data_IF_668071312944
#
_entry.id   IF_668071312944
#
_cell.length_a   1.000
_cell.length_b   1.000
_cell.length_c   1.000
_cell.angle_alpha   90.00
_cell.angle_beta   90.00
_cell.angle_gamma   90.00
#
_symmetry.space_group_name_H-M   'P 1'
#
loop_
_entity.id
_entity.type
_entity.pdbx_description
1 polymer ?
#
# COMPACT_ATOMS: atom_id res chain seq x y z
N UNK A 1 7.84 29.39 28.08
CA UNK A 1 7.88 27.96 28.44
C UNK A 1 6.04 27.76 27.61
N UNK A 2 6.30 26.77 26.46
CA UNK A 2 4.91 26.90 25.73
C UNK A 2 4.30 25.33 26.71
N UNK A 3 3.25 25.27 27.27
CA UNK A 3 2.61 24.21 27.68
C UNK A 3 2.37 23.55 26.63
N UNK A 4 2.57 21.89 27.13
CA UNK A 4 2.58 21.08 26.01
C UNK A 4 1.17 20.67 25.23
N UNK A 5 1.38 20.62 24.21
CA UNK A 5 -0.11 20.30 23.27
C UNK A 5 -0.98 19.56 23.90
N UNK A 6 -2.23 19.22 24.98
CA UNK A 6 -2.47 18.22 25.38
C UNK A 6 -3.60 16.91 24.18
N UNK A 7 -3.25 17.15 22.64
CA UNK A 7 -4.06 17.25 21.57
C UNK A 7 -3.25 16.28 20.94
N UNK A 8 -1.96 15.90 21.45
CA UNK A 8 -1.07 15.42 19.72
C UNK A 8 -0.99 14.08 20.27
N UNK A 9 -1.60 12.70 19.87
CA UNK A 9 -1.91 11.72 20.66
C UNK A 9 -0.75 10.37 20.20
N UNK A 10 0.28 11.77 19.81
CA UNK A 10 2.20 10.86 18.83
C UNK A 10 2.93 10.94 20.06
N UNK A 11 3.84 10.40 19.72
CA UNK A 11 5.27 10.92 20.18
C UNK A 11 5.84 12.31 19.63
N UNK A 12 6.64 13.28 20.74
CA UNK A 12 7.72 14.17 20.51
C UNK A 12 9.14 13.57 20.85
N UNK A 13 9.81 13.78 19.78
CA UNK A 13 10.82 13.38 19.51
C UNK A 13 11.84 14.91 19.79
N UNK A 14 12.60 14.91 20.46
CA UNK A 14 14.24 15.94 20.23
C UNK A 14 14.84 15.38 20.24
N UNK A 15 15.94 16.16 19.21
CA UNK A 15 17.06 15.53 18.28
C UNK A 15 17.76 16.60 18.29
N UNK A 16 19.08 16.24 18.45
CA UNK A 16 20.14 17.59 18.59
C UNK A 16 21.27 17.14 17.55
N UNK A 17 21.56 18.23 16.32
CA UNK A 17 22.17 17.95 15.52
C UNK A 17 23.81 18.91 15.60
N UNK A 18 24.71 18.39 15.38
CA UNK A 18 25.76 18.93 16.48
C UNK A 18 26.18 19.73 14.81
N UNK A 19 26.54 19.05 13.80
CA UNK A 19 27.19 19.50 12.84
C UNK A 19 26.65 19.54 11.61
N UNK A 20 26.83 21.33 11.12
CA UNK A 20 25.41 21.81 10.28
C UNK A 20 25.66 21.39 8.93
N UNK A 21 24.86 21.68 7.64
CA UNK A 21 25.34 21.71 6.52
C UNK A 21 25.01 20.68 5.70
N UNK A 22 24.75 19.58 6.59
CA UNK A 22 24.06 18.15 5.85
C UNK A 22 22.77 18.13 5.25
N UNK A 23 22.51 17.27 4.79
CA UNK A 23 20.99 17.71 3.84
C UNK A 23 20.07 17.36 5.28
N UNK A 24 19.07 17.95 5.48
CA UNK A 24 18.28 17.99 6.97
C UNK A 24 17.43 15.91 6.84
N UNK A 25 17.15 15.73 6.07
CA UNK A 25 16.56 14.39 5.90
C UNK A 25 17.81 13.37 6.19
N UNK A 26 18.36 13.75 5.99
CA UNK A 26 19.98 12.93 6.33
C UNK A 26 20.49 13.00 7.58
N UNK A 27 20.42 14.33 8.39
CA UNK A 27 21.39 14.40 9.50
C UNK A 27 19.96 13.94 10.37
N UNK A 28 18.70 14.21 10.65
CA UNK A 28 17.55 13.64 11.15
C UNK A 28 17.59 11.84 11.32
N UNK A 29 17.78 11.63 10.09
CA UNK A 29 17.82 10.04 10.18
C UNK A 29 18.94 9.34 10.67
N UNK A 30 19.97 9.86 10.81
CA UNK A 30 21.35 9.55 11.29
C UNK A 30 21.30 9.81 12.74
N UNK A 31 20.38 10.78 13.53
CA UNK A 31 20.36 11.34 14.89
C UNK A 31 19.30 10.27 15.12
N UNK A 32 18.24 10.12 14.34
CA UNK A 32 17.12 9.09 14.97
C UNK A 32 17.28 7.75 14.71
N UNK A 33 17.79 6.81 15.47
CA UNK A 33 17.82 6.11 14.65
C UNK A 33 17.08 4.73 14.41
N UNK A 34 15.42 5.31 15.55
CA UNK A 34 14.61 4.50 15.16
C UNK A 34 13.44 4.74 14.05
N UNK A 35 13.91 5.97 13.55
CA UNK A 35 12.98 6.33 11.62
C UNK A 35 13.87 6.15 10.71
N UNK A 36 13.25 5.42 9.71
CA UNK A 36 14.03 5.68 8.57
C UNK A 36 13.94 6.88 8.01
N UNK A 37 14.78 7.11 6.88
CA UNK A 37 14.99 8.29 6.14
C UNK A 37 13.83 8.69 5.58
N UNK A 38 13.00 7.37 4.66
CA UNK A 38 12.06 7.79 3.80
C UNK A 38 10.93 8.21 4.90
N UNK A 39 10.86 7.96 6.57
CA UNK A 39 9.80 8.43 7.42
C UNK A 39 10.20 9.48 7.97
N UNK A 40 11.46 9.97 8.02
CA UNK A 40 11.64 11.30 8.07
C UNK A 40 11.37 12.57 7.42
N UNK A 41 11.66 12.06 5.56
CA UNK A 41 11.14 12.81 4.60
C UNK A 41 9.38 13.36 4.43
N UNK A 42 8.53 12.01 5.13
CA UNK A 42 7.32 12.06 5.14
C UNK A 42 7.06 13.08 6.29
N UNK A 43 7.67 12.92 7.66
CA UNK A 43 7.35 13.84 8.56
C UNK A 43 7.65 15.60 8.00
N UNK A 44 8.94 15.82 8.06
CA UNK A 44 9.37 16.60 7.11
C UNK A 44 8.20 17.24 5.90
N UNK A 45 7.44 16.90 5.17
CA UNK A 45 6.38 16.82 3.66
C UNK A 45 5.31 17.34 4.96
N UNK A 46 4.89 16.59 6.00
CA UNK A 46 3.47 16.70 6.74
C UNK A 46 3.73 17.58 7.65
N UNK A 47 4.85 18.23 7.80
CA UNK A 47 4.89 19.62 8.36
C UNK A 47 5.24 19.50 10.18
N UNK A 48 5.39 18.13 10.18
CA UNK A 48 5.24 17.39 11.29
C UNK A 48 7.39 17.80 12.15
N UNK A 49 7.99 18.53 11.11
CA UNK A 49 9.74 18.66 12.35
C UNK A 49 9.40 20.04 11.63
N UNK A 50 10.24 20.70 13.51
CA UNK A 50 10.41 21.73 13.53
C UNK A 50 11.89 22.35 14.08
N UNK A 51 12.15 23.92 13.74
CA UNK A 51 13.42 24.24 14.52
C UNK A 51 13.44 25.52 14.75
N UNK A 52 13.75 25.53 15.91
CA UNK A 52 13.32 26.74 17.01
C UNK A 52 12.00 27.51 16.76
N UNK A 53 10.97 27.09 16.90
CA UNK A 53 9.52 26.92 16.66
C UNK A 53 9.10 26.97 15.15
N UNK A 54 10.06 26.84 14.10
CA UNK A 54 9.39 27.27 12.35
C UNK A 54 9.39 26.00 12.46
N UNK A 55 7.96 25.53 11.58
CA UNK A 55 8.03 24.28 10.79
C UNK A 55 8.69 24.08 9.88
N UNK A 56 9.60 23.02 9.38
CA UNK A 56 10.31 22.67 7.79
C UNK A 56 9.64 22.14 7.24
N UNK A 57 9.28 22.37 5.77
CA UNK A 57 9.36 21.29 5.10
C UNK A 57 10.24 20.90 3.74
N UNK A 58 11.36 21.46 3.87
CA UNK A 58 12.29 20.91 2.75
C UNK A 58 13.15 19.74 3.24
N UNK A 59 13.23 18.74 3.25
CA UNK A 59 13.86 17.59 3.54
C UNK A 59 15.49 17.66 2.69
N UNK A 60 15.66 18.56 1.82
CA UNK A 60 16.51 18.76 0.80
C UNK A 60 17.08 19.97 1.49
N UNK A 61 16.90 20.96 2.30
CA UNK A 61 17.50 22.10 3.24
C UNK A 61 18.80 21.63 3.52
N UNK A 62 19.95 22.00 3.66
CA UNK A 62 20.86 22.16 4.88
C UNK A 62 20.47 22.04 6.06
N UNK A 63 20.78 21.15 6.94
CA UNK A 63 20.55 21.21 9.22
C UNK A 63 21.68 22.42 9.24
N UNK A 64 20.72 23.35 10.34
CA UNK A 64 21.42 23.98 11.13
C UNK A 64 22.03 23.18 12.33
N UNK A 65 22.51 23.63 13.03
CA UNK A 65 23.12 22.82 14.35
C UNK A 65 22.12 23.77 14.89
N UNK A 66 21.79 22.76 16.36
CA UNK A 66 20.47 22.66 17.48
C UNK A 66 19.42 22.17 17.56
N UNK A 67 18.62 22.11 18.18
CA UNK A 67 17.38 21.28 18.36
C UNK A 67 16.64 21.38 17.98
N UNK A 68 16.00 20.31 17.14
CA UNK A 68 14.97 20.13 16.43
C UNK A 68 13.83 19.14 17.18
N UNK A 69 12.61 19.63 16.69
CA UNK A 69 11.36 18.76 17.21
C UNK A 69 10.51 17.90 16.44
N UNK A 70 10.39 16.72 16.60
CA UNK A 70 9.59 16.10 15.53
C UNK A 70 8.42 15.22 16.39
N UNK A 71 7.31 15.67 15.77
CA UNK A 71 5.74 15.00 16.31
C UNK A 71 5.96 13.94 15.29
N UNK A 72 5.82 12.68 16.01
CA UNK A 72 6.01 11.32 15.53
C UNK A 72 4.38 10.87 15.76
N UNK A 73 3.29 10.79 14.79
CA UNK A 73 2.17 10.63 14.77
C UNK A 73 1.65 9.15 15.16
N UNK A 74 0.83 8.66 15.76
CA UNK A 74 1.06 7.10 16.24
C UNK A 74 0.75 6.95 14.73
N UNK A 75 1.61 5.46 15.23
CA UNK A 75 1.47 4.70 14.46
C UNK A 75 -0.59 3.94 13.67
N UNK A 76 -0.70 4.68 12.55
CA UNK A 76 -2.39 4.55 12.25
C UNK A 76 -2.39 2.79 12.38
N UNK A 77 -3.30 2.92 13.08
CA UNK A 77 -3.52 1.27 12.95
C UNK A 77 -3.56 0.75 12.00
N UNK A 78 -2.55 -0.53 11.16
CA UNK A 78 -2.43 -1.24 10.37
C UNK A 78 -3.70 -1.91 9.43
N UNK A 79 -4.71 -2.06 10.72
CA UNK A 79 -5.57 -3.09 11.04
C UNK A 79 -7.14 -2.13 10.11
N UNK A 80 -7.77 -2.72 8.93
CA UNK A 80 -8.56 -2.35 8.60
C UNK A 80 -9.43 -2.56 8.84
N UNK A 81 -10.58 -1.48 9.38
CA UNK A 81 -11.69 -1.28 9.88
C UNK A 81 -13.16 -2.09 8.64
N UNK A 82 -14.06 -2.78 9.74
CA UNK A 82 -15.28 -3.32 8.61
C UNK A 82 -15.82 -1.60 8.34
N UNK A 83 -16.40 -1.73 7.09
CA UNK A 83 -17.40 -0.57 6.53
C UNK A 83 -18.49 -0.78 5.88
N UNK A 84 -19.15 -0.58 5.87
CA UNK A 84 -20.71 -1.14 5.52
C UNK A 84 -20.66 -0.23 3.77
N UNK A 85 -20.01 -1.06 2.89
CA UNK A 85 -20.15 -0.84 1.68
C UNK A 85 -20.31 -2.10 1.04
N UNK A 86 -21.67 -1.49 -0.03
CA UNK A 86 -22.26 -2.59 -0.82
C UNK A 86 -21.21 -3.58 -1.37
N UNK A 87 -21.52 -4.61 -1.82
CA UNK A 87 -20.98 -6.00 -2.44
C UNK A 87 -21.88 -6.67 -3.36
N UNK A 88 -21.60 -6.35 -5.04
CA UNK A 88 -21.79 -7.40 -5.70
C UNK A 88 -21.84 -9.04 -5.39
N UNK A 89 -22.22 -9.97 -4.44
CA UNK A 89 -21.61 -11.44 -4.47
C UNK A 89 -22.11 -11.95 -5.92
N UNK A 90 -21.11 -13.01 -6.30
CA UNK A 90 -21.78 -13.58 -7.16
C UNK A 90 -21.63 -14.95 -6.80
N UNK A 91 -21.00 -15.13 -5.55
CA UNK A 91 -21.24 -16.89 -5.25
C UNK A 91 -20.39 -16.51 -3.67
N UNK A 92 -21.00 -17.35 -2.98
CA UNK A 92 -20.08 -17.05 -1.29
C UNK A 92 -20.47 -18.72 -0.70
N UNK A 93 -19.82 -19.33 0.31
CA UNK A 93 -20.38 -20.43 0.90
C UNK A 93 -19.35 -20.43 2.37
N UNK A 94 -19.36 -21.58 2.84
CA UNK A 94 -18.31 -21.54 3.96
C UNK A 94 -16.87 -20.84 4.47
N UNK A 95 -16.22 -21.35 2.89
CA UNK A 95 -15.09 -21.16 2.56
C UNK A 95 -14.39 -20.35 2.11
N UNK A 96 -15.57 -19.73 0.61
CA UNK A 96 -14.72 -18.43 0.29
C UNK A 96 -16.29 -17.58 -0.16
N UNK A 97 -16.10 -16.80 -0.83
CA UNK A 97 -16.35 -15.54 -1.51
C UNK A 97 -15.61 -14.97 -2.65
N UNK A 98 -17.08 -15.09 -3.90
CA UNK A 98 -16.51 -14.48 -4.97
C UNK A 98 -17.29 -13.03 -5.31
N UNK A 99 -17.11 -12.10 -5.47
CA UNK A 99 -17.52 -10.88 -5.46
C UNK A 99 -17.00 -10.27 -7.53
N UNK A 100 -17.87 -9.16 -8.13
CA UNK A 100 -17.64 -8.33 -8.57
C UNK A 100 -17.53 -7.06 -8.23
N UNK A 101 -15.91 -6.72 -8.71
CA UNK A 101 -15.04 -5.75 -7.82
C UNK A 101 -15.49 -4.51 -8.60
N UNK A 102 -16.35 -3.18 -8.25
CA UNK A 102 -16.27 -2.39 -9.17
C UNK A 102 -15.26 -1.47 -9.69
N UNK A 103 -14.79 -0.94 -10.17
CA UNK A 103 -13.77 0.16 -10.91
C UNK A 103 -13.67 0.76 -9.67
N UNK A 104 -12.41 1.76 -9.29
CA UNK A 104 -12.32 2.66 -8.67
C UNK A 104 -12.33 2.38 -6.99
N UNK A 105 -12.47 1.00 -6.65
CA UNK A 105 -12.03 0.41 -5.33
C UNK A 105 -11.28 -0.36 -5.48
N UNK A 106 -10.06 0.15 -4.27
CA UNK A 106 -8.88 -0.72 -4.19
C UNK A 106 -8.91 -1.89 -3.36
N UNK A 107 -8.51 -2.79 -3.56
CA UNK A 107 -8.22 -4.21 -3.32
C UNK A 107 -8.34 -4.12 -1.07
N UNK A 108 -7.19 -3.54 -1.34
CA UNK A 108 -6.61 -3.39 0.00
C UNK A 108 -6.22 -2.54 0.64
N UNK A 109 -5.93 -1.44 1.92
CA UNK A 109 -5.70 -0.47 2.43
C UNK A 109 -4.01 -0.06 2.03
N UNK A 110 -3.49 0.87 1.24
CA UNK A 110 -2.48 1.24 1.05
C UNK A 110 -2.23 3.09 1.09
N UNK A 111 -0.79 3.51 1.44
CA UNK A 111 -0.77 5.01 1.42
C UNK A 111 -1.60 5.70 0.22
N UNK A 112 -2.54 6.71 0.82
CA UNK A 112 -3.09 7.40 -0.46
C UNK A 112 -4.60 6.65 -0.59
N UNK A 113 -4.90 5.65 0.27
CA UNK A 113 -6.43 4.60 0.23
C UNK A 113 -6.26 4.16 1.44
N UNK A 114 -6.81 4.73 2.46
CA UNK A 114 -6.30 4.05 3.62
C UNK A 114 -7.51 3.33 4.09
N UNK A 115 -8.41 3.37 3.94
CA UNK A 115 -10.03 3.10 3.35
C UNK A 115 -11.20 2.72 2.58
N UNK A 116 -12.05 3.09 2.39
CA UNK A 116 -13.22 2.54 1.17
C UNK A 116 -12.65 1.05 0.68
N UNK A 117 -11.91 0.34 0.98
CA UNK A 117 -11.33 -0.81 -0.10
C UNK A 117 -12.47 -1.98 0.08
N UNK A 118 -12.15 -3.15 -0.55
CA UNK A 118 -12.47 -4.41 -0.65
C UNK A 118 -12.38 -5.51 0.64
N UNK A 119 -11.32 -5.10 1.04
CA UNK A 119 -11.05 -5.63 2.58
C UNK A 119 -12.09 -5.03 3.61
N UNK A 120 -12.10 -3.61 3.47
CA UNK A 120 -13.11 -3.36 4.18
C UNK A 120 -14.50 -2.59 3.92
N UNK A 121 -15.12 -3.43 2.84
CA UNK A 121 -16.31 -4.10 2.41
C UNK A 121 -16.56 -5.67 3.12
N UNK A 122 -15.37 -6.91 2.71
CA UNK A 122 -15.15 -7.66 3.45
C UNK A 122 -15.45 -8.43 5.05
N UNK A 123 -14.15 -7.12 5.60
CA UNK A 123 -14.74 -7.12 6.95
C UNK A 123 -15.98 -7.00 7.62
N UNK A 124 -17.17 -5.54 6.92
CA UNK A 124 -18.37 -5.56 7.39
C UNK A 124 -19.26 -7.28 7.11
N UNK A 125 -19.18 -7.44 5.84
CA UNK A 125 -20.01 -8.54 5.19
C UNK A 125 -19.54 -9.86 5.37
N UNK A 126 -18.59 -10.48 5.93
CA UNK A 126 -18.50 -11.76 6.23
C UNK A 126 -17.99 -11.82 8.19
N UNK A 127 -17.75 -10.65 8.76
CA UNK A 127 -17.44 -10.56 10.07
C UNK A 127 -16.69 -11.64 10.59
N UNK A 128 -16.79 -12.42 11.37
CA UNK A 128 -15.41 -13.09 12.00
C UNK A 128 -15.65 -14.50 10.93
N UNK A 129 -15.83 -14.31 10.22
CA UNK A 129 -15.80 -15.37 9.40
C UNK A 129 -14.38 -15.52 8.27
N UNK A 130 -14.00 -14.38 8.01
CA UNK A 130 -12.86 -13.97 7.03
C UNK A 130 -11.78 -14.55 7.64
N UNK A 131 -11.37 -15.26 6.73
CA UNK A 131 -9.63 -15.91 7.17
C UNK A 131 -8.73 -14.78 7.23
N UNK A 132 -7.93 -15.05 8.91
CA UNK A 132 -6.90 -14.04 9.12
C UNK A 132 -6.03 -13.74 8.91
N UNK A 133 -5.53 -15.15 8.00
CA UNK A 133 -4.52 -15.30 7.17
C UNK A 133 -4.19 -14.55 5.70
N UNK A 134 -2.69 -14.33 5.73
CA UNK A 134 -3.05 -12.90 5.09
C UNK A 134 -2.41 -11.78 5.68
N UNK A 135 -2.05 -11.63 6.57
CA UNK A 135 -2.06 -10.47 7.68
C UNK A 135 -2.97 -9.74 8.21
N UNK A 136 -2.45 -8.80 9.10
CA UNK A 136 -3.66 -8.10 9.77
C UNK A 136 -4.16 -7.30 8.77
N UNK A 137 -3.17 -6.62 7.59
CA UNK A 137 -3.68 -5.99 6.55
C UNK A 137 -4.53 -6.05 5.49
N UNK A 138 -4.72 -7.44 5.44
CA UNK A 138 -5.00 -8.45 3.84
C UNK A 138 -5.82 -9.67 4.33
N UNK A 139 -7.02 -9.61 5.21
CA UNK A 139 -7.54 -10.46 5.57
C UNK A 139 -8.77 -11.27 4.27
N UNK A 140 -8.11 -12.68 3.96
CA UNK A 140 -9.02 -12.95 3.09
C UNK A 140 -8.12 -13.24 1.55
N UNK A 141 -7.04 -12.12 1.04
CA UNK A 141 -6.90 -11.57 0.02
C UNK A 141 -6.03 -12.59 -0.51
N UNK A 142 -6.02 -13.41 -1.62
CA UNK A 142 -5.12 -14.66 -2.20
C UNK A 142 -4.82 -13.51 -3.97
N UNK A 143 -5.58 -12.94 -3.94
CA UNK A 143 -5.34 -12.13 -5.46
C UNK A 143 -5.49 -10.64 -5.63
N UNK A 144 -5.22 -9.78 -6.66
CA UNK A 144 -6.31 -8.19 -6.33
C UNK A 144 -6.32 -7.91 -8.01
N UNK A 145 -6.92 -7.23 -8.22
CA UNK A 145 -7.38 -6.43 -9.59
C UNK A 145 -6.81 -5.39 -9.08
N UNK A 146 -6.01 -4.23 -9.65
CA UNK A 146 -5.84 -2.78 -9.69
C UNK A 146 -7.15 -2.07 -9.02
N UNK A 147 -6.87 -0.89 -8.78
CA UNK A 147 -7.82 0.50 -8.67
C UNK A 147 -9.19 -0.06 -9.65
N UNK A 148 -8.61 0.67 -10.84
CA UNK A 148 -9.79 1.02 -11.49
C UNK A 148 -10.39 -0.21 -12.59
N UNK A 149 -9.64 -1.47 -12.41
CA UNK A 149 -9.97 -2.84 -13.33
C UNK A 149 -11.47 -3.11 -12.07
N UNK A 150 -12.51 -3.56 -12.52
CA UNK A 150 -13.39 -4.06 -12.41
C UNK A 150 -13.74 -6.01 -12.54
N UNK A 151 -14.10 -6.34 -12.26
CA UNK A 151 -14.57 -7.69 -12.26
C UNK A 151 -14.16 -9.03 -11.14
N UNK A 152 -14.50 -10.11 -11.64
CA UNK A 152 -14.81 -11.44 -11.15
C UNK A 152 -13.12 -11.29 -9.75
N UNK A 153 -13.19 -11.33 -8.24
CA UNK A 153 -12.29 -11.43 -7.49
C UNK A 153 -12.94 -12.06 -6.20
N UNK A 154 -11.91 -13.70 -5.65
CA UNK A 154 -12.18 -14.32 -4.87
C UNK A 154 -11.72 -14.14 -3.49
N UNK A 155 -12.42 -13.70 -2.40
CA UNK A 155 -11.52 -13.98 -1.02
C UNK A 155 -11.97 -15.30 -0.49
N UNK A 156 -10.89 -15.65 0.37
CA UNK A 156 -10.88 -16.81 1.51
C UNK A 156 -11.46 -15.91 2.51
N UNK A 157 -12.81 -17.29 3.39
CA UNK A 157 -13.30 -17.25 4.54
C UNK A 157 -13.00 -18.02 5.47
N UNK A 158 -12.40 -19.04 4.87
CA UNK A 158 -11.30 -20.15 5.75
C UNK A 158 -9.78 -20.19 5.54
N UNK A 159 -9.05 -20.89 6.35
CA UNK A 159 -7.34 -20.50 6.53
C UNK A 159 -7.36 -21.78 5.57
N UNK A 160 -7.82 -22.99 5.40
CA UNK A 160 -8.02 -23.60 4.20
C UNK A 160 -8.17 -23.32 3.00
N UNK A 161 -9.47 -22.48 2.46
CA UNK A 161 -9.27 -22.17 1.38
C UNK A 161 -8.44 -20.86 0.79
N UNK A 162 -7.98 -19.98 2.12
CA UNK A 162 -6.95 -19.31 2.15
C UNK A 162 -6.01 -20.38 1.61
N UNK A 163 -5.02 -20.66 2.00
CA UNK A 163 -3.92 -22.28 1.41
C UNK A 163 -4.25 -22.16 0.33
N UNK A 164 -5.42 -23.22 0.08
CA UNK A 164 -5.63 -24.09 -1.23
C UNK A 164 -5.86 -22.81 -2.51
N UNK A 165 -6.33 -21.61 -2.35
CA UNK A 165 -6.54 -20.63 -3.50
C UNK A 165 -4.98 -19.56 -3.61
N UNK A 166 -4.51 -19.73 -2.42
CA UNK A 166 -2.99 -19.42 -2.76
C UNK A 166 -1.74 -20.02 -3.30
N UNK A 167 -2.29 -21.40 -3.31
CA UNK A 167 -1.39 -22.31 -3.75
C UNK A 167 -1.86 -22.15 -5.60
N UNK A 168 -2.87 -22.37 -5.66
CA UNK A 168 -3.45 -22.14 -7.51
C UNK A 168 -2.83 -21.08 -7.63
N UNK A 169 -2.80 -19.61 -7.05
CA UNK A 169 -2.70 -18.53 -7.75
C UNK A 169 -0.86 -18.43 -7.78
N UNK A 170 -0.41 -18.57 -7.21
CA UNK A 170 1.09 -19.05 -7.08
C UNK A 170 1.55 -20.20 -8.59
N UNK A 171 0.60 -21.01 -8.30
CA UNK A 171 1.47 -21.83 -9.42
C UNK A 171 0.61 -21.70 -10.91
N UNK A 172 -0.20 -20.54 -11.11
CA UNK A 172 -0.97 -20.11 -12.10
C UNK A 172 -1.94 -21.16 -12.52
N UNK A 173 -2.16 -21.86 -11.60
CA UNK A 173 -3.59 -22.86 -12.14
C UNK A 173 -4.54 -22.54 -12.00
N UNK A 174 -5.48 -21.39 -12.18
CA UNK A 174 -6.53 -20.63 -12.07
C UNK A 174 -6.60 -20.09 -14.05
N UNK A 175 -7.78 -20.77 -14.76
CA UNK A 175 -7.54 -19.80 -15.73
C UNK A 175 -8.74 -18.62 -15.94
N UNK A 176 -7.80 -17.25 -16.48
CA UNK A 176 -8.40 -15.56 -16.10
C UNK A 176 -8.65 -14.98 -17.41
N UNK A 177 -9.61 -14.37 -17.64
CA UNK A 177 -9.78 -13.67 -18.78
C UNK A 177 -9.83 -12.84 -18.49
N UNK A 178 -9.51 -11.74 -19.29
CA UNK A 178 -9.59 -9.95 -19.38
C UNK A 178 -10.51 -9.85 -20.78
N UNK A 179 -11.21 -8.70 -20.49
CA UNK A 179 -11.50 -8.06 -21.59
C UNK A 179 -11.18 -6.32 -21.25
N UNK A 180 -9.85 -5.93 -21.93
CA UNK A 180 -9.34 -4.34 -22.22
C UNK A 180 -9.72 -4.22 -23.85
N UNK A 181 -9.88 -2.63 -23.78
CA UNK A 181 -10.50 -1.64 -24.55
C UNK A 181 -9.04 -1.33 -24.96
N UNK A 182 -8.57 -1.56 -26.53
CA UNK A 182 -7.05 -0.77 -26.80
C UNK A 182 -7.03 -0.16 -27.82
N UNK A 183 -6.09 0.70 -27.79
CA UNK A 183 -6.03 1.83 -28.57
C UNK A 183 -5.41 1.28 -30.16
N UNK A 184 -6.25 0.89 -31.26
CA UNK A 184 -6.17 0.43 -32.25
C UNK A 184 -6.23 -1.42 -31.97
N UNK A 185 -5.95 -1.85 -32.96
CA UNK A 185 -6.18 -3.40 -32.90
C UNK A 185 -4.58 -4.34 -33.15
N UNK A 186 -4.31 -5.35 -32.16
CA UNK A 186 -3.31 -6.09 -32.60
C UNK A 186 -3.64 -6.74 -33.87
N UNK A 187 -2.15 -6.76 -33.98
CA UNK A 187 -1.50 -7.62 -35.37
C UNK A 187 -0.38 -8.41 -35.17
N UNK A 188 -0.92 -9.76 -35.40
CA UNK A 188 -1.98 -10.33 -35.52
C UNK A 188 -2.93 -10.30 -34.44
N UNK A 189 -4.16 -10.88 -34.73
CA UNK A 189 -5.50 -10.65 -33.88
C UNK A 189 -5.54 -12.02 -32.39
N UNK A 190 -4.74 -12.43 -32.73
CA UNK A 190 -4.29 -13.84 -32.08
C UNK A 190 -2.81 -14.20 -31.80
N UNK A 191 -2.29 -14.19 -30.23
CA UNK A 191 -1.23 -14.53 -30.05
C UNK A 191 -0.56 -14.52 -28.87
N UNK A 192 0.79 -15.05 -28.74
CA UNK A 192 1.42 -14.91 -26.98
C UNK A 192 1.94 -13.40 -26.96
N UNK A 193 1.73 -12.79 -26.11
CA UNK A 193 3.34 -11.91 -25.24
C UNK A 193 3.56 -12.40 -23.94
N UNK A 194 5.00 -12.71 -24.15
CA UNK A 194 5.88 -13.05 -22.97
C UNK A 194 6.86 -12.13 -23.00
N UNK A 195 6.74 -11.29 -21.50
CA UNK A 195 7.79 -10.16 -21.61
C UNK A 195 7.81 -10.58 -20.05
N UNK A 196 9.13 -9.66 -19.59
CA UNK A 196 9.35 -9.37 -17.97
C UNK A 196 9.07 -7.77 -17.63
N UNK A 197 8.41 -7.81 -16.45
CA UNK A 197 7.54 -6.95 -15.96
C UNK A 197 8.22 -6.46 -15.19
N UNK A 198 8.78 -5.02 -14.29
CA UNK A 198 9.43 -4.34 -13.25
C UNK A 198 8.72 -2.84 -13.04
N UNK A 199 9.69 -2.58 -12.22
CA UNK A 199 9.63 -1.08 -11.58
C UNK A 199 10.59 -0.41 -12.59
N UNK A 200 10.15 0.39 -13.41
CA UNK A 200 10.69 1.29 -14.38
C UNK A 200 11.91 1.84 -13.94
N UNK A 201 12.80 1.98 -14.72
CA UNK A 201 14.31 2.95 -14.30
C UNK A 201 14.27 4.40 -14.56
N UNK A 202 13.64 4.91 -15.07
CA UNK A 202 13.21 6.21 -15.15
C UNK A 202 12.21 7.00 -14.44
N UNK A 203 11.21 6.25 -13.72
CA UNK A 203 10.09 6.47 -12.98
C UNK A 203 9.56 5.22 -12.07
N UNK A 204 10.52 5.33 -10.79
CA UNK A 204 10.29 3.92 -9.96
C UNK A 204 8.65 3.77 -9.67
N UNK A 205 7.39 4.58 -10.13
CA UNK A 205 6.52 4.37 -9.79
C UNK A 205 5.69 4.27 -10.67
N UNK A 206 6.34 3.57 -11.87
CA UNK A 206 5.07 2.81 -13.06
C UNK A 206 6.00 1.42 -13.10
N UNK A 207 4.72 0.56 -13.83
CA UNK A 207 5.56 -0.21 -14.25
C UNK A 207 6.17 0.04 -15.77
N UNK A 208 6.97 -1.07 -15.95
CA UNK A 208 7.47 -1.03 -17.53
C UNK A 208 8.05 -2.83 -18.00
N UNK A 209 8.15 -2.90 -19.36
CA UNK A 209 8.71 -4.22 -19.70
C UNK A 209 10.20 -3.53 -19.84
N UNK A 210 10.82 -5.43 -18.80
CA UNK A 210 12.61 -4.78 -18.98
C UNK A 210 12.96 -5.76 -19.93
N UNK A 211 13.96 -5.72 -20.61
CA UNK A 211 14.75 -6.77 -21.08
C UNK A 211 15.62 -7.45 -20.39
N UNK A 212 15.85 -7.24 -18.78
CA UNK A 212 16.11 -8.82 -17.93
C UNK A 212 15.79 -8.39 -16.17
N UNK A 213 15.99 -9.04 -15.26
CA UNK A 213 15.68 -8.65 -14.36
C UNK A 213 13.87 -8.49 -13.95
N UNK A 214 13.05 -8.71 -14.64
CA UNK A 214 11.82 -8.13 -13.84
C UNK A 214 11.52 -9.93 -13.89
N UNK A 215 9.71 -9.77 -13.47
CA UNK A 215 8.97 -10.80 -13.84
C UNK A 215 8.36 -11.22 -15.00
N UNK A 216 8.13 -12.61 -15.60
CA UNK A 216 8.12 -13.30 -16.26
C UNK A 216 6.51 -12.67 -16.53
N UNK A 217 5.86 -12.37 -17.50
CA UNK A 217 4.40 -12.19 -17.94
C UNK A 217 4.63 -12.74 -18.72
N UNK A 218 3.20 -13.13 -18.71
CA UNK A 218 2.36 -13.84 -20.30
C UNK A 218 0.84 -13.68 -20.32
N UNK A 219 0.71 -13.20 -21.48
CA UNK A 219 -0.34 -12.83 -21.77
C UNK A 219 -0.88 -13.26 -23.68
N UNK A 220 -2.10 -14.31 -23.61
CA UNK A 220 -2.30 -15.09 -24.58
C UNK A 220 -3.64 -13.96 -25.20
#
# INVERSE_FOLDING_TARGET
MAEPDETFGGELLTVEIQTPGQRLDKALAEAVHDLSRARIQALIAEGAVSFGGAVLSNGSSKAAAGLYAIKVPPLASATPLPQAIPLTVLYEDADLIVIDKPAGMAAHPAPGTPDGTLVNALLHHCGDSLSGIGGVARPGIVHRLDKDTSGVMVAAKSDRAHAGLSKLFAAHDIARAYIALTRGAPSPELGRIETQIGRSSSDRKKMAVLRSGGRNAVTD
#
